data_IF_647899680674
#
_entry.id   IF_647899680674
#
_cell.length_a   1.000
_cell.length_b   1.000
_cell.length_c   1.000
_cell.angle_alpha   90.00
_cell.angle_beta   90.00
_cell.angle_gamma   90.00
#
_symmetry.space_group_name_H-M   'P 1'
#
loop_
_entity.id
_entity.type
_entity.pdbx_description
1 polymer ?
#
# COMPACT_ATOMS: atom_id res chain seq x y z
N UNK A 1 9.73 -56.69 50.24
CA UNK A 1 8.64 -56.28 50.16
C UNK A 1 7.49 -55.18 50.83
N UNK A 2 7.08 -54.57 49.64
CA UNK A 2 5.46 -54.68 49.19
C UNK A 2 4.85 -53.35 50.68
N UNK A 3 4.18 -52.49 49.53
CA UNK A 3 3.70 -51.76 50.12
C UNK A 3 2.18 -51.84 50.86
N UNK A 4 1.70 -50.97 51.54
CA UNK A 4 -0.11 -51.27 52.07
C UNK A 4 -0.34 -49.54 52.47
N UNK A 5 -0.69 -48.93 52.03
CA UNK A 5 -2.08 -48.29 51.60
C UNK A 5 -3.16 -48.03 52.52
N UNK A 6 -3.79 -47.11 52.55
CA UNK A 6 -5.22 -46.68 52.98
C UNK A 6 -5.18 -46.45 54.47
N UNK A 7 -5.67 -44.85 54.55
CA UNK A 7 -7.57 -44.45 55.39
C UNK A 7 -8.23 -43.20 54.74
N UNK A 8 -8.48 -42.59 54.47
CA UNK A 8 -9.67 -41.38 54.08
C UNK A 8 -10.15 -41.21 55.57
N UNK A 9 -9.67 -40.22 55.43
CA UNK A 9 -10.54 -38.67 56.17
C UNK A 9 -12.06 -38.96 57.21
N UNK A 10 -11.98 -37.77 58.15
CA UNK A 10 -12.89 -37.15 57.88
C UNK A 10 -12.64 -35.46 58.29
N UNK A 11 -13.18 -34.47 57.20
CA UNK A 11 -14.05 -33.32 57.70
C UNK A 11 -13.94 -32.75 58.92
N UNK A 12 -13.45 -31.34 59.03
CA UNK A 12 -14.00 -29.87 59.92
C UNK A 12 -14.56 -29.07 58.87
N UNK A 13 -15.78 -28.76 58.71
CA UNK A 13 -16.36 -27.46 58.54
C UNK A 13 -16.10 -26.22 59.23
N UNK A 14 -15.52 -25.61 58.68
CA UNK A 14 -15.78 -23.88 59.14
C UNK A 14 -15.88 -23.13 58.22
N UNK A 15 -16.84 -22.05 57.95
CA UNK A 15 -17.21 -20.60 57.72
C UNK A 15 -16.12 -19.65 56.80
N UNK A 16 -17.13 -19.27 55.35
CA UNK A 16 -16.89 -18.84 54.42
C UNK A 16 -17.14 -17.53 54.73
N UNK A 17 -15.53 -16.62 55.06
CA UNK A 17 -15.72 -15.43 54.48
C UNK A 17 -15.92 -14.65 53.05
N UNK A 18 -16.65 -14.46 52.18
CA UNK A 18 -16.48 -13.88 51.63
C UNK A 18 -16.14 -12.01 51.41
N UNK A 19 -14.71 -12.30 51.46
CA UNK A 19 -14.18 -11.17 50.55
C UNK A 19 -14.56 -10.56 49.58
N UNK A 20 -15.73 -9.04 49.56
CA UNK A 20 -15.92 -8.82 47.94
C UNK A 20 -14.84 -7.80 47.40
N UNK A 21 -14.17 -8.25 46.88
CA UNK A 21 -13.27 -7.55 46.01
C UNK A 21 -14.04 -6.13 45.39
N UNK A 22 -13.77 -4.80 45.80
CA UNK A 22 -14.37 -3.97 45.65
C UNK A 22 -13.10 -3.15 43.37
N UNK A 23 -13.99 -3.74 42.43
CA UNK A 23 -13.42 -3.71 41.36
C UNK A 23 -12.87 -1.99 41.25
N UNK A 24 -11.82 -1.90 41.33
CA UNK A 24 -11.14 -0.37 40.52
C UNK A 24 -11.49 0.05 39.49
N UNK A 25 -12.11 1.24 39.65
CA UNK A 25 -12.12 1.82 37.92
C UNK A 25 -11.72 1.80 37.20
N UNK A 26 -12.10 1.40 35.69
CA UNK A 26 -11.34 1.19 34.78
C UNK A 26 -10.47 2.58 34.43
N UNK A 27 -9.32 2.36 34.34
CA UNK A 27 -8.78 3.40 33.60
C UNK A 27 -9.46 4.22 32.10
N UNK A 28 -10.30 4.58 32.04
CA UNK A 28 -10.57 5.41 30.48
C UNK A 28 -8.98 5.46 29.60
N UNK A 29 -8.89 4.85 28.74
CA UNK A 29 -7.68 4.96 27.49
C UNK A 29 -8.27 5.96 27.11
N UNK A 30 -7.80 6.94 27.08
CA UNK A 30 -7.29 8.53 26.35
C UNK A 30 -6.84 8.02 24.73
N UNK A 31 -7.71 8.57 24.09
CA UNK A 31 -7.42 8.22 22.43
C UNK A 31 -6.34 8.65 22.32
N UNK A 32 -5.16 8.60 21.75
CA UNK A 32 -3.60 8.79 21.47
C UNK A 32 -3.97 10.31 20.71
N UNK A 33 -3.30 10.62 21.78
CA UNK A 33 -3.50 12.55 20.97
C UNK A 33 -2.64 12.31 19.75
N UNK A 34 -3.01 13.02 18.87
CA UNK A 34 -2.08 13.40 17.67
C UNK A 34 -0.53 13.94 17.66
N UNK A 35 0.38 13.05 18.19
CA UNK A 35 1.43 14.17 18.51
C UNK A 35 1.33 14.97 17.27
N UNK A 36 2.01 16.17 17.50
CA UNK A 36 2.56 16.96 16.60
C UNK A 36 3.96 16.78 15.25
N UNK A 37 3.30 17.62 14.39
CA UNK A 37 4.20 16.65 13.71
C UNK A 37 5.59 17.62 13.74
N UNK A 38 7.09 16.55 13.50
CA UNK A 38 7.93 17.54 13.81
C UNK A 38 8.36 18.39 13.29
N UNK A 39 8.94 19.63 14.25
CA UNK A 39 9.63 20.66 13.29
C UNK A 39 10.17 20.96 12.02
N UNK A 40 10.85 19.80 11.98
CA UNK A 40 11.97 19.43 10.87
C UNK A 40 11.59 19.11 9.74
N UNK A 41 10.18 18.71 9.66
CA UNK A 41 9.32 18.31 8.35
C UNK A 41 7.71 19.05 8.50
N UNK A 42 7.35 18.98 7.01
CA UNK A 42 5.73 19.69 6.64
C UNK A 42 4.65 18.56 7.39
N UNK A 43 3.65 19.05 8.08
CA UNK A 43 2.73 18.21 8.58
C UNK A 43 2.33 17.49 7.55
N UNK A 44 2.38 16.16 7.98
CA UNK A 44 1.31 14.70 7.33
C UNK A 44 2.48 14.26 5.81
N UNK A 45 3.54 15.10 6.05
CA UNK A 45 4.49 13.92 5.19
C UNK A 45 4.90 13.02 5.28
N UNK A 46 5.56 12.03 4.61
CA UNK A 46 6.21 10.89 4.77
C UNK A 46 7.71 11.54 5.07
N UNK A 47 8.70 10.45 5.74
CA UNK A 47 10.04 10.84 6.00
C UNK A 47 10.72 10.29 4.52
N UNK A 48 10.18 9.80 3.49
CA UNK A 48 11.10 9.54 2.24
C UNK A 48 9.35 10.21 1.11
N UNK A 49 9.67 10.80 0.42
CA UNK A 49 8.67 11.21 -0.42
C UNK A 49 8.89 10.96 -2.04
N UNK A 50 8.31 10.47 -2.71
CA UNK A 50 8.57 10.06 -4.05
C UNK A 50 8.55 11.19 -5.19
N UNK A 51 9.78 11.58 -5.93
CA UNK A 51 9.64 12.97 -6.66
C UNK A 51 9.27 12.08 -8.19
N UNK A 52 8.63 12.64 -9.00
CA UNK A 52 8.58 12.13 -10.44
C UNK A 52 8.75 13.97 -10.98
N UNK A 53 9.31 13.37 -11.91
CA UNK A 53 9.96 14.36 -12.99
C UNK A 53 9.39 13.93 -14.49
N UNK A 54 8.52 15.07 -14.75
CA UNK A 54 7.20 14.18 -15.75
C UNK A 54 7.70 15.69 -16.86
N UNK A 55 7.32 15.40 -17.76
CA UNK A 55 7.27 16.07 -19.05
C UNK A 55 6.17 17.02 -19.20
N UNK A 56 5.40 17.10 -18.43
CA UNK A 56 3.75 17.38 -18.37
C UNK A 56 3.22 17.38 -17.26
N UNK A 57 4.03 17.90 -15.91
CA UNK A 57 3.23 17.89 -14.30
C UNK A 57 2.12 18.60 -14.62
N UNK A 58 1.63 19.32 -14.71
CA UNK A 58 0.24 19.79 -15.24
C UNK A 58 -0.79 19.05 -15.41
N UNK A 59 -0.29 18.30 -17.04
CA UNK A 59 -0.90 17.35 -17.35
C UNK A 59 -1.38 15.46 -16.20
N UNK A 60 -0.25 15.46 -15.38
CA UNK A 60 -0.17 14.62 -14.77
C UNK A 60 -1.21 14.70 -13.54
N UNK A 61 -0.71 15.51 -12.90
CA UNK A 61 -1.58 16.42 -11.87
C UNK A 61 -3.30 16.01 -12.12
N UNK A 62 -3.62 16.64 -13.40
CA UNK A 62 -5.17 16.73 -13.73
C UNK A 62 -5.33 14.72 -14.37
N UNK A 63 -4.90 14.18 -14.63
CA UNK A 63 -4.93 12.81 -14.83
C UNK A 63 -5.24 11.94 -13.43
N UNK A 64 -4.24 12.10 -12.67
CA UNK A 64 -3.97 11.40 -10.94
C UNK A 64 -5.21 12.02 -10.09
N UNK A 65 -5.93 13.19 -10.85
CA UNK A 65 -6.94 13.84 -9.82
C UNK A 65 -8.38 12.57 -10.32
N UNK A 66 -8.32 12.83 -11.70
CA UNK A 66 -9.29 12.05 -12.58
C UNK A 66 -9.44 10.56 -12.24
N UNK A 67 -8.14 10.25 -12.41
CA UNK A 67 -8.16 8.21 -12.25
C UNK A 67 -8.00 8.20 -10.71
N UNK A 68 -7.22 8.70 -9.87
CA UNK A 68 -7.01 8.20 -8.81
C UNK A 68 -7.64 8.91 -7.66
N UNK A 69 -8.23 9.78 -7.65
CA UNK A 69 -8.91 10.80 -6.78
C UNK A 69 -7.87 11.70 -6.48
N UNK A 70 -6.88 12.07 -6.34
CA UNK A 70 -5.74 13.06 -5.86
C UNK A 70 -6.09 14.27 -6.12
N UNK A 71 -5.30 14.31 -4.25
CA UNK A 71 -5.82 15.56 -3.93
C UNK A 71 -4.66 16.85 -4.16
N UNK A 72 -5.04 17.54 -4.77
CA UNK A 72 -4.17 18.68 -5.24
C UNK A 72 -3.31 19.92 -3.64
N UNK A 73 -2.11 19.13 -3.52
CA UNK A 73 -1.79 20.19 -2.07
C UNK A 73 -1.14 21.50 -1.94
N UNK A 74 -0.68 21.49 -2.73
CA UNK A 74 0.23 22.38 -3.53
C UNK A 74 0.93 22.39 -4.64
N UNK A 75 0.96 23.91 -5.19
CA UNK A 75 1.76 23.75 -6.89
C UNK A 75 2.48 25.13 -7.16
N UNK A 76 3.50 25.10 -6.63
CA UNK A 76 4.34 26.04 -7.43
C UNK A 76 4.72 26.18 -8.90
N UNK A 77 4.05 27.21 -9.38
CA UNK A 77 4.84 27.28 -10.86
C UNK A 77 6.06 28.02 -11.09
N UNK A 78 6.37 27.85 -12.12
CA UNK A 78 7.68 28.44 -12.46
C UNK A 78 7.38 30.35 -13.19
N UNK A 79 8.48 31.15 -13.25
CA UNK A 79 7.94 32.63 -13.77
C UNK A 79 7.53 32.32 -14.76
N UNK A 80 7.43 31.72 -16.17
CA UNK A 80 7.08 31.14 -16.85
C UNK A 80 5.03 30.93 -17.07
N UNK A 81 5.04 30.91 -15.57
CA UNK A 81 3.30 30.76 -15.68
C UNK A 81 2.66 29.34 -16.20
N UNK A 82 3.36 28.90 -16.26
CA UNK A 82 3.26 27.14 -17.29
C UNK A 82 3.90 26.28 -16.90
N UNK A 83 5.35 26.38 -16.58
CA UNK A 83 5.93 24.91 -16.11
C UNK A 83 5.74 24.62 -14.50
N UNK A 84 5.73 23.75 -13.88
CA UNK A 84 5.66 22.97 -12.25
C UNK A 84 6.95 22.99 -12.22
N UNK A 85 7.33 24.00 -10.68
CA UNK A 85 9.13 23.61 -10.38
C UNK A 85 8.26 22.66 -8.98
N UNK A 86 7.46 22.59 -8.77
CA UNK A 86 6.86 22.16 -7.78
C UNK A 86 5.59 21.65 -7.54
N UNK A 87 5.03 20.49 -7.33
CA UNK A 87 3.87 19.85 -6.57
C UNK A 87 3.68 18.78 -5.98
N UNK A 88 2.77 19.09 -5.03
CA UNK A 88 2.32 17.72 -4.37
C UNK A 88 0.86 17.32 -4.07
N UNK A 89 1.06 15.97 -4.40
CA UNK A 89 -0.71 15.23 -4.40
C UNK A 89 -0.82 14.29 -3.27
N UNK A 90 -1.95 14.56 -2.74
CA UNK A 90 -2.35 13.01 -1.62
C UNK A 90 -3.14 12.25 -2.77
N UNK A 91 -2.57 10.87 -2.80
CA UNK A 91 -3.61 9.86 -3.01
C UNK A 91 -3.39 9.08 -1.25
N UNK A 92 -4.93 8.63 -1.34
CA UNK A 92 -5.21 7.92 -0.31
C UNK A 92 -4.05 9.01 1.19
N UNK A 93 -3.67 7.86 1.75
CA UNK A 93 -3.00 8.63 2.81
C UNK A 93 -1.12 9.00 2.64
N UNK A 94 -0.96 8.55 1.29
CA UNK A 94 0.43 9.20 0.73
C UNK A 94 0.82 10.76 -0.14
N UNK A 95 1.76 11.31 -0.16
CA UNK A 95 2.07 12.38 -0.39
C UNK A 95 3.38 11.50 -1.02
N UNK A 96 2.85 12.06 -2.77
CA UNK A 96 3.95 11.81 -4.04
C UNK A 96 4.03 13.83 -3.87
N UNK A 97 5.47 13.61 -4.55
CA UNK A 97 5.78 15.03 -5.23
C UNK A 97 5.65 15.06 -6.59
N UNK A 98 6.14 15.88 -7.57
CA UNK A 98 6.32 16.12 -8.51
C UNK A 98 6.44 17.44 -9.63
N UNK A 99 7.44 17.55 -10.75
CA UNK A 99 7.75 18.85 -11.28
C UNK A 99 8.07 18.62 -12.51
N UNK A 100 8.17 19.50 -13.12
CA UNK A 100 8.73 19.13 -14.67
C UNK A 100 10.08 19.01 -14.74
N UNK A 101 10.27 18.54 -15.85
CA UNK A 101 11.75 18.07 -16.37
C UNK A 101 12.37 19.96 -17.18
N UNK A 102 13.21 20.22 -16.47
CA UNK A 102 13.84 21.48 -16.37
C UNK A 102 15.45 21.00 -16.59
N UNK A 103 16.21 21.66 -17.69
CA UNK A 103 17.34 22.66 -17.67
C UNK A 103 18.30 23.04 -16.41
N UNK A 104 19.64 21.39 -15.96
CA UNK A 104 20.03 21.76 -14.92
C UNK A 104 19.19 21.18 -13.12
N UNK A 105 18.19 20.41 -13.84
CA UNK A 105 17.62 19.76 -12.96
C UNK A 105 18.78 18.57 -12.22
N UNK A 106 18.54 18.05 -11.08
CA UNK A 106 19.06 16.93 -10.50
C UNK A 106 19.63 15.90 -11.19
N UNK A 107 19.28 15.69 -12.44
CA UNK A 107 19.93 14.14 -13.89
C UNK A 107 18.78 13.39 -13.99
N UNK A 108 17.42 13.88 -13.73
CA UNK A 108 16.49 12.75 -13.72
C UNK A 108 16.01 12.47 -15.23
N UNK A 109 15.88 11.36 -15.59
CA UNK A 109 15.36 10.48 -17.10
C UNK A 109 14.02 11.23 -17.09
N UNK A 110 13.91 12.13 -18.42
CA UNK A 110 12.27 12.35 -17.92
C UNK A 110 11.68 11.55 -18.73
N UNK A 111 10.30 11.27 -17.50
CA UNK A 111 9.30 9.99 -17.99
C UNK A 111 8.10 10.25 -19.05
N UNK A 112 8.44 9.49 -19.58
CA UNK A 112 7.93 9.18 -21.37
C UNK A 112 8.78 9.86 -22.13
N UNK A 113 8.56 8.55 -23.75
CA UNK A 113 9.31 8.67 -24.60
C UNK A 113 9.30 7.26 -25.10
N UNK A 114 9.78 6.88 -26.35
CA UNK A 114 9.52 5.71 -26.93
C UNK A 114 10.34 4.46 -26.52
N UNK A 115 11.54 5.18 -25.75
CA UNK A 115 12.49 4.03 -25.05
C UNK A 115 12.31 4.18 -23.57
N UNK A 116 11.26 5.18 -23.14
CA UNK A 116 10.88 4.81 -21.80
C UNK A 116 10.52 3.47 -21.24
N UNK A 117 11.95 3.06 -19.76
CA UNK A 117 10.92 1.74 -19.15
C UNK A 117 10.88 2.21 -18.45
N UNK A 118 9.98 2.20 -17.26
CA UNK A 118 9.66 2.44 -16.00
C UNK A 118 10.53 1.83 -15.16
N UNK A 119 11.17 2.00 -14.50
CA UNK A 119 12.16 1.16 -12.99
C UNK A 119 11.77 1.31 -11.99
N UNK A 120 10.80 1.95 -11.74
CA UNK A 120 9.76 1.47 -10.61
C UNK A 120 8.28 1.72 -10.88
N UNK A 121 7.26 1.31 -9.56
CA UNK A 121 6.30 1.25 -10.21
C UNK A 121 5.25 1.57 -8.94
N UNK A 122 4.18 2.40 -8.75
CA UNK A 122 2.96 2.86 -7.29
C UNK A 122 2.31 1.33 -7.23
N UNK A 123 2.12 1.03 -6.12
CA UNK A 123 1.38 -0.10 -5.53
C UNK A 123 0.09 0.94 -5.66
N UNK A 124 -0.99 0.82 -5.66
CA UNK A 124 -2.14 1.24 -5.32
C UNK A 124 -3.29 0.51 -4.34
N UNK A 125 -3.28 0.21 -3.58
CA UNK A 125 -4.36 -0.67 -2.76
C UNK A 125 -6.01 -0.26 -2.63
N UNK A 126 -6.74 -0.17 -3.08
CA UNK A 126 -8.07 0.37 -3.31
C UNK A 126 -9.05 -1.00 -2.22
N UNK A 127 -10.54 -0.52 -2.07
CA UNK A 127 -11.30 -1.50 -1.58
C UNK A 127 -12.10 -2.13 -3.05
N UNK A 128 -11.97 -1.52 -3.66
CA UNK A 128 -12.41 -1.90 -5.31
C UNK A 128 -11.13 -1.27 -6.54
N UNK A 129 -10.63 -2.51 -6.69
CA UNK A 129 -9.45 -2.70 -7.83
C UNK A 129 -10.40 -2.48 -9.15
N UNK A 130 -11.27 -3.04 -9.75
CA UNK A 130 -11.90 -3.13 -10.76
C UNK A 130 -12.34 -1.87 -11.34
N UNK A 131 -12.89 -1.02 -9.88
CA UNK A 131 -13.71 0.17 -10.27
C UNK A 131 -12.47 1.49 -10.61
N UNK A 132 -11.36 1.04 -9.92
CA UNK A 132 -10.43 2.12 -9.77
C UNK A 132 -9.37 1.82 -11.14
N UNK A 133 -9.23 0.52 -11.99
CA UNK A 133 -8.41 0.50 -12.87
C UNK A 133 -9.61 1.21 -13.69
N UNK A 134 -10.87 0.68 -13.85
CA UNK A 134 -11.44 1.16 -15.30
C UNK A 134 -11.65 2.51 -15.56
N UNK A 135 -11.93 3.31 -14.44
CA UNK A 135 -11.57 4.48 -14.01
C UNK A 135 -10.19 5.04 -14.19
N UNK A 136 -9.03 4.62 -14.46
CA UNK A 136 -8.21 5.11 -14.85
C UNK A 136 -7.57 4.93 -16.41
N UNK A 137 -8.38 3.42 -16.83
CA UNK A 137 -8.24 3.31 -18.41
C UNK A 137 -9.06 4.31 -18.91
N UNK A 138 -10.31 4.62 -18.59
CA UNK A 138 -11.05 5.79 -18.98
C UNK A 138 -10.43 7.19 -19.16
N UNK A 139 -9.84 7.48 -17.95
CA UNK A 139 -9.11 8.41 -18.08
C UNK A 139 -7.59 9.19 -19.07
N UNK A 140 -7.46 7.55 -19.76
CA UNK A 140 -6.61 7.93 -20.61
C UNK A 140 -5.17 7.27 -20.24
N UNK A 141 -5.26 6.28 -19.27
CA UNK A 141 -4.15 5.25 -19.01
C UNK A 141 -4.38 4.46 -19.67
N UNK A 142 -3.57 3.40 -20.00
CA UNK A 142 -3.18 2.56 -20.98
C UNK A 142 -2.87 0.86 -19.86
N UNK A 143 -4.25 0.06 -20.05
CA UNK A 143 -4.18 -1.45 -19.59
C UNK A 143 -2.65 -1.86 -19.55
N UNK A 144 -2.51 -2.47 -18.55
CA UNK A 144 -1.19 -3.16 -19.02
C UNK A 144 -1.20 -4.58 -18.31
N UNK A 145 -0.92 -5.65 -17.70
CA UNK A 145 -1.09 -6.55 -17.03
C UNK A 145 -3.27 -6.61 -16.75
N UNK A 146 -3.68 -7.08 -17.56
CA UNK A 146 -4.88 -7.48 -16.43
C UNK A 146 -5.54 -7.87 -15.26
N UNK A 147 -6.22 -7.01 -14.92
CA UNK A 147 -7.00 -7.76 -13.44
C UNK A 147 -7.46 -9.01 -13.32
N UNK A 148 -6.47 -9.96 -12.35
CA UNK A 148 -6.45 -11.41 -12.31
C UNK A 148 -6.39 -11.43 -10.90
N UNK A 149 -6.93 -12.29 -10.62
CA UNK A 149 -6.34 -13.13 -9.02
C UNK A 149 -5.63 -13.54 -8.94
N UNK A 150 -4.35 -13.28 -8.05
CA UNK A 150 -3.24 -13.20 -7.70
C UNK A 150 -3.08 -14.58 -6.45
N UNK A 151 -1.64 -15.44 -7.06
CA UNK A 151 -1.62 -16.71 -6.07
C UNK A 151 -1.62 -15.91 -4.38
N UNK A 152 -0.77 -15.15 -4.77
CA UNK A 152 -0.96 -14.43 -3.23
C UNK A 152 -1.68 -13.61 -2.29
N UNK A 153 -3.00 -14.01 -3.05
CA UNK A 153 -4.54 -13.73 -2.49
C UNK A 153 -5.08 -11.91 -2.90
N UNK A 154 -3.87 -10.72 -3.70
CA UNK A 154 -4.96 -9.76 -3.84
C UNK A 154 -5.96 -10.18 -5.65
N UNK A 155 -6.87 -9.19 -5.66
CA UNK A 155 -7.02 -8.86 -6.78
C UNK A 155 -6.34 -7.34 -7.49
N UNK A 156 -5.66 -7.61 -8.23
CA UNK A 156 -4.71 -6.76 -9.24
C UNK A 156 -4.57 -6.50 -10.98
N UNK A 157 -4.19 -5.64 -11.08
CA UNK A 157 -3.88 -5.20 -12.48
C UNK A 157 -2.88 -3.95 -12.53
N UNK A 158 -2.75 -3.68 -14.07
CA UNK A 158 -1.38 -2.46 -14.31
C UNK A 158 -2.10 -1.76 -15.24
N UNK A 159 -1.93 -0.38 -14.49
CA UNK A 159 -2.04 0.52 -15.82
C UNK A 159 -0.94 1.81 -16.33
N UNK A 160 -0.55 1.73 -17.43
CA UNK A 160 0.76 2.90 -17.50
C UNK A 160 -0.11 4.14 -17.71
N UNK A 161 0.60 5.04 -17.03
CA UNK A 161 -0.28 6.28 -17.12
C UNK A 161 0.43 7.24 -18.81
N UNK A 162 0.04 8.10 -18.99
CA UNK A 162 0.43 8.80 -20.23
C UNK A 162 1.92 9.74 -20.12
N UNK A 163 2.48 9.33 -18.93
CA UNK A 163 3.42 10.15 -18.52
C UNK A 163 4.48 8.99 -18.07
N UNK A 164 4.65 7.78 -18.30
CA UNK A 164 5.07 6.74 -17.98
C UNK A 164 5.13 6.29 -16.74
N UNK A 165 4.59 6.06 -16.06
CA UNK A 165 4.55 5.50 -14.69
C UNK A 165 3.91 4.51 -14.83
N UNK A 166 3.91 3.47 -14.15
CA UNK A 166 3.11 2.04 -14.07
C UNK A 166 2.60 2.24 -12.25
N UNK A 167 1.44 2.30 -12.59
CA UNK A 167 0.56 1.94 -11.63
C UNK A 167 0.14 0.58 -10.97
N UNK A 168 -0.08 -0.09 -10.49
CA UNK A 168 -0.41 -1.66 -10.18
C UNK A 168 -1.54 -1.19 -8.73
N UNK A 169 -2.54 -1.65 -9.78
CA UNK A 169 -3.67 -1.61 -8.53
C UNK A 169 -4.12 -2.75 -8.17
N UNK A 170 -4.54 -2.49 -6.80
CA UNK A 170 -4.57 -4.00 -5.98
C UNK A 170 -6.24 -3.70 -4.80
N UNK A 171 -6.73 -4.81 -4.79
CA UNK A 171 -7.34 -5.16 -3.64
C UNK A 171 -7.13 -6.24 -2.91
N UNK A 172 -6.81 -6.42 -1.79
CA UNK A 172 -5.92 -7.46 -0.87
C UNK A 172 -7.66 -8.12 -0.97
N UNK A 173 -8.20 -9.79 -1.21
CA UNK A 173 -8.94 -10.41 -0.78
C UNK A 173 -9.07 -11.65 0.36
N UNK A 174 -7.61 -12.11 0.18
CA UNK A 174 -7.73 -13.57 1.47
C UNK A 174 -6.12 -13.15 1.73
N UNK A 175 -6.41 -13.20 3.41
CA UNK A 175 -5.29 -13.61 4.07
C UNK A 175 -4.83 -15.00 3.86
N UNK A 176 -3.33 -15.29 3.72
CA UNK A 176 -3.08 -17.07 3.43
C UNK A 176 -1.53 -17.43 4.40
N UNK A 177 -1.70 -18.11 4.68
CA UNK A 177 -0.62 -18.77 5.62
C UNK A 177 0.86 -18.75 4.50
N UNK A 178 2.06 -18.89 5.17
CA UNK A 178 2.92 -19.29 4.56
C UNK A 178 3.17 -20.57 3.33
N UNK A 179 2.63 -21.60 4.05
CA UNK A 179 2.11 -22.90 3.37
C UNK A 179 0.85 -22.49 2.63
N UNK A 180 0.12 -21.90 2.32
CA UNK A 180 -0.58 -21.71 1.62
C UNK A 180 -0.45 -21.11 0.16
N UNK A 181 0.29 -20.13 0.41
CA UNK A 181 0.89 -19.32 -0.18
C UNK A 181 2.11 -19.75 -1.17
N UNK A 182 2.95 -20.71 -0.16
CA UNK A 182 3.83 -21.35 -1.15
C UNK A 182 3.49 -22.55 -2.50
N UNK A 183 2.31 -22.98 -1.69
CA UNK A 183 1.55 -23.98 -2.57
C UNK A 183 0.77 -23.30 -3.88
N UNK A 184 0.37 -22.21 -3.90
CA UNK A 184 -0.47 -21.66 -4.66
C UNK A 184 0.80 -20.94 -5.54
N UNK A 185 2.02 -20.56 -5.40
CA UNK A 185 3.04 -20.38 -6.08
C UNK A 185 3.12 -21.52 -7.02
N UNK A 186 3.47 -22.48 -6.51
CA UNK A 186 4.25 -23.67 -7.13
C UNK A 186 3.11 -23.90 -8.17
N UNK A 187 1.85 -23.91 -8.00
CA UNK A 187 0.18 -24.08 -8.89
C UNK A 187 1.15 -23.14 -10.27
N UNK A 188 0.63 -21.97 -9.70
CA UNK A 188 0.88 -21.08 -10.58
C UNK A 188 2.18 -21.15 -11.83
N UNK A 189 3.39 -21.27 -10.66
CA UNK A 189 4.65 -21.26 -11.90
C UNK A 189 4.12 -22.72 -12.71
N UNK A 190 3.56 -23.62 -12.62
CA UNK A 190 3.12 -24.74 -13.09
C UNK A 190 2.62 -24.09 -14.27
N UNK A 191 1.68 -23.66 -14.10
CA UNK A 191 0.65 -23.20 -14.77
C UNK A 191 1.44 -22.44 -16.07
N UNK A 192 1.92 -21.11 -15.88
CA UNK A 192 2.97 -20.23 -16.29
C UNK A 192 3.84 -20.81 -17.52
N UNK A 193 4.75 -21.81 -16.91
CA UNK A 193 5.32 -22.76 -17.67
C UNK A 193 4.64 -23.91 -19.22
N UNK A 194 3.31 -24.33 -18.81
CA UNK A 194 2.20 -24.79 -19.44
C UNK A 194 2.41 -23.87 -20.11
N UNK A 195 2.09 -22.71 -20.43
CA UNK A 195 1.10 -21.71 -21.10
C UNK A 195 2.64 -21.02 -21.83
N UNK A 196 3.51 -21.48 -21.50
CA UNK A 196 4.92 -20.55 -22.03
C UNK A 196 5.29 -19.20 -21.85
N UNK A 197 4.44 -18.71 -20.74
CA UNK A 197 5.07 -17.86 -20.22
C UNK A 197 6.19 -17.73 -18.92
N UNK A 198 6.95 -17.11 -18.91
CA UNK A 198 7.92 -17.21 -17.94
C UNK A 198 7.18 -16.88 -16.42
N UNK A 199 7.78 -17.91 -15.72
CA UNK A 199 7.37 -17.73 -13.94
C UNK A 199 7.71 -16.64 -13.79
N UNK A 200 6.76 -16.23 -12.84
CA UNK A 200 7.00 -14.88 -11.93
C UNK A 200 7.62 -15.26 -10.78
N UNK A 201 8.39 -13.99 -10.22
CA UNK A 201 9.32 -14.37 -8.91
C UNK A 201 9.08 -14.70 -8.22
N UNK A 202 9.38 -15.53 -7.06
CA UNK A 202 8.79 -16.24 -5.86
C UNK A 202 8.54 -15.20 -4.97
N UNK A 203 7.71 -15.14 -4.98
CA UNK A 203 6.83 -14.26 -3.60
C UNK A 203 7.59 -14.99 -2.14
N UNK A 204 9.16 -15.03 -1.63
CA UNK A 204 9.74 -15.42 -0.84
C UNK A 204 9.31 -14.10 0.32
N UNK A 205 8.57 -14.74 1.76
CA UNK A 205 8.22 -14.07 2.52
C UNK A 205 9.66 -13.21 3.55
N UNK A 206 9.04 -12.43 3.65
CA UNK A 206 9.47 -11.28 4.75
C UNK A 206 9.24 -11.96 6.37
#
# INVERSE_FOLDING_TARGET
MAKAKKAKKPAAKKAARKAVRKAAPARKVSAPRKAAAPKWKQQGAQDVIVQLVLRDAAGAIDFYKKAFGAQEIARHLAPDGKSVWHAELRIGDTVIALNDDMPGGPGFVTSAGPNHKATSSFMLYTPDCDALFNRAVQAGGQAGMPLADMFWGDRMGSVSDPFGQVWMIATHQKDLTDEQMRKAGEEFAAQMRQQGQGAPPSAAAH
#
